data_IF_044013392496
#
_entry.id   IF_044013392496
#
_cell.length_a   1.000
_cell.length_b   1.000
_cell.length_c   1.000
_cell.angle_alpha   90.00
_cell.angle_beta   90.00
_cell.angle_gamma   90.00
#
_symmetry.space_group_name_H-M   'P 1'
#
loop_
_entity.id
_entity.type
_entity.pdbx_description
1 polymer ?
#
# COMPACT_ATOMS: atom_id res chain seq x y z
N UNK A 1 -29.44 8.94 -15.44
CA UNK A 1 -28.66 10.42 -14.89
C UNK A 1 -27.05 10.10 -15.65
N UNK A 2 -26.53 10.43 -16.34
CA UNK A 2 -24.77 10.33 -16.85
C UNK A 2 -23.93 10.33 -15.33
N UNK A 3 -23.22 10.08 -15.26
CA UNK A 3 -21.98 9.56 -14.63
C UNK A 3 -21.20 10.76 -15.51
N UNK A 4 -21.20 11.70 -15.15
CA UNK A 4 -20.08 12.80 -15.24
C UNK A 4 -18.73 12.75 -14.10
N UNK A 5 -18.37 11.48 -14.71
CA UNK A 5 -17.43 11.52 -13.96
C UNK A 5 -16.37 12.51 -14.08
N UNK A 6 -15.21 12.63 -13.65
CA UNK A 6 -14.15 13.67 -13.95
C UNK A 6 -13.52 12.66 -15.41
N UNK A 7 -13.24 13.56 -15.99
CA UNK A 7 -13.06 13.22 -17.79
C UNK A 7 -11.66 12.39 -17.79
N UNK A 8 -11.77 11.34 -18.13
CA UNK A 8 -10.66 9.84 -18.24
C UNK A 8 -9.96 10.31 -19.28
N UNK A 9 -9.69 11.21 -20.37
CA UNK A 9 -8.96 12.04 -20.96
C UNK A 9 -8.08 12.49 -20.34
N UNK A 10 -8.37 13.09 -19.40
CA UNK A 10 -7.34 13.86 -18.56
C UNK A 10 -6.65 13.65 -16.97
N UNK A 11 -6.78 12.29 -17.10
CA UNK A 11 -6.36 11.53 -15.82
C UNK A 11 -5.49 9.95 -16.36
N UNK A 12 -6.12 9.66 -17.48
CA UNK A 12 -4.90 8.68 -18.27
C UNK A 12 -3.52 8.92 -18.14
N UNK A 13 -3.44 10.09 -18.88
CA UNK A 13 -2.17 10.60 -19.36
C UNK A 13 -0.93 10.99 -17.85
N UNK A 14 -1.97 11.65 -16.93
CA UNK A 14 -1.47 12.20 -15.96
C UNK A 14 -0.73 11.04 -14.84
N UNK A 15 -1.31 10.09 -15.00
CA UNK A 15 -1.57 8.09 -14.33
C UNK A 15 -0.38 8.30 -14.91
N UNK A 16 0.10 7.56 -16.25
CA UNK A 16 1.14 7.13 -16.86
C UNK A 16 2.62 8.11 -16.59
N UNK A 17 2.29 9.11 -16.56
CA UNK A 17 3.16 10.42 -16.26
C UNK A 17 3.88 10.11 -14.81
N UNK A 18 2.86 9.73 -14.01
CA UNK A 18 3.30 9.37 -12.39
C UNK A 18 4.24 8.21 -12.93
N UNK A 19 3.40 7.16 -13.66
CA UNK A 19 4.19 5.80 -13.47
C UNK A 19 5.48 6.01 -14.09
N UNK A 20 5.44 6.68 -15.05
CA UNK A 20 7.01 6.51 -15.84
C UNK A 20 7.74 7.24 -14.73
N UNK A 21 7.20 8.64 -14.48
CA UNK A 21 8.38 9.36 -13.55
C UNK A 21 8.61 8.39 -11.90
N UNK A 22 7.93 7.43 -11.38
CA UNK A 22 8.64 6.25 -10.29
C UNK A 22 9.78 5.58 -10.58
N UNK A 23 9.52 5.06 -11.92
CA UNK A 23 10.51 4.38 -12.82
C UNK A 23 11.66 4.94 -12.48
N UNK A 24 11.89 6.14 -13.24
CA UNK A 24 12.77 7.56 -13.34
C UNK A 24 13.59 8.17 -12.12
N UNK A 25 12.37 8.07 -10.91
CA UNK A 25 12.82 8.44 -9.33
C UNK A 25 13.93 7.67 -9.12
N UNK A 26 13.00 6.09 -9.01
CA UNK A 26 13.50 4.94 -8.61
C UNK A 26 15.34 4.82 -9.29
N UNK A 27 15.02 4.79 -10.11
CA UNK A 27 16.42 4.62 -11.26
C UNK A 27 17.32 5.60 -10.84
N UNK A 28 16.95 6.90 -10.53
CA UNK A 28 18.12 8.02 -10.07
C UNK A 28 18.36 7.87 -8.62
N UNK A 29 16.96 7.81 -7.59
CA UNK A 29 17.14 7.37 -6.29
C UNK A 29 18.08 6.73 -5.95
N UNK A 30 17.72 4.82 -6.51
CA UNK A 30 18.58 4.02 -6.04
C UNK A 30 20.25 4.50 -6.23
N UNK A 31 20.23 4.91 -7.55
CA UNK A 31 22.00 5.22 -8.13
C UNK A 31 22.56 6.39 -7.31
N UNK A 32 22.31 7.10 -6.79
CA UNK A 32 22.64 8.36 -6.25
C UNK A 32 22.26 8.84 -4.99
N UNK A 33 21.56 7.92 -4.18
CA UNK A 33 20.87 8.04 -2.49
C UNK A 33 21.08 7.11 -1.95
N UNK A 34 20.79 5.64 -2.69
CA UNK A 34 19.86 4.46 -1.90
C UNK A 34 21.11 3.75 -1.54
N UNK A 35 21.86 3.18 -2.91
CA UNK A 35 23.18 2.41 -2.73
C UNK A 35 24.44 2.85 -2.11
N UNK A 36 24.37 4.06 -2.31
CA UNK A 36 25.43 5.08 -1.75
C UNK A 36 25.63 4.75 0.14
N UNK A 37 24.21 4.98 0.38
CA UNK A 37 24.26 5.04 1.95
C UNK A 37 24.05 3.69 2.32
N UNK A 38 23.64 2.54 1.87
CA UNK A 38 23.34 1.12 1.79
C UNK A 38 25.07 1.06 2.24
N UNK A 39 25.71 1.50 1.04
CA UNK A 39 27.37 0.97 1.30
C UNK A 39 27.86 1.55 2.26
N UNK A 40 27.50 2.86 2.46
CA UNK A 40 28.13 3.23 3.67
C UNK A 40 27.62 3.30 4.77
N UNK A 41 26.28 2.76 5.68
CA UNK A 41 26.02 1.99 6.25
C UNK A 41 26.53 1.24 6.66
N UNK A 42 26.93 -0.18 5.53
CA UNK A 42 27.59 -1.57 5.57
C UNK A 42 29.21 -1.44 5.39
N UNK A 43 29.72 -0.51 5.64
CA UNK A 43 30.84 -0.54 5.76
C UNK A 43 31.60 -0.44 6.97
N UNK A 44 30.95 -1.56 7.95
CA UNK A 44 31.31 -1.42 9.71
C UNK A 44 31.94 -2.70 9.91
N UNK A 45 32.66 -3.06 10.59
CA UNK A 45 33.72 -4.49 10.89
C UNK A 45 32.44 -5.54 10.43
N UNK A 46 31.45 -5.66 10.89
CA UNK A 46 30.53 -6.83 10.53
C UNK A 46 30.54 -7.43 8.95
N UNK A 47 30.34 -6.47 8.31
CA UNK A 47 30.19 -6.12 7.00
C UNK A 47 31.41 -7.25 5.96
N UNK A 48 32.66 -6.69 6.74
CA UNK A 48 33.81 -7.27 6.06
C UNK A 48 34.33 -8.89 6.24
N UNK A 49 33.30 -9.14 7.31
CA UNK A 49 33.38 -10.57 7.16
C UNK A 49 32.00 -11.50 6.44
N UNK A 50 31.49 -10.68 6.09
CA UNK A 50 30.24 -11.38 4.88
C UNK A 50 30.67 -11.72 3.43
N UNK A 51 30.71 -12.62 2.50
CA UNK A 51 30.84 -12.93 1.54
C UNK A 51 30.49 -11.70 0.72
N UNK A 52 30.80 -11.28 -0.81
CA UNK A 52 30.79 -10.29 -1.69
C UNK A 52 28.98 -10.44 -1.81
N UNK A 53 28.43 -11.74 -2.21
CA UNK A 53 27.20 -11.74 -2.87
C UNK A 53 26.44 -11.41 -1.69
N UNK A 54 26.34 -12.09 -0.49
CA UNK A 54 25.20 -11.90 0.41
C UNK A 54 25.24 -10.19 0.62
N UNK A 55 26.75 -9.59 0.97
CA UNK A 55 26.76 -8.00 1.28
C UNK A 55 25.97 -7.34 0.04
N UNK A 56 25.55 -7.69 -1.61
CA UNK A 56 25.26 -7.03 -2.35
C UNK A 56 23.41 -7.26 -2.45
N UNK A 57 23.16 -9.27 -1.45
CA UNK A 57 21.74 -8.99 -1.69
C UNK A 57 21.30 -7.96 -0.29
N UNK A 58 22.52 -7.06 0.25
CA UNK A 58 21.87 -7.14 2.00
C UNK A 58 21.31 -5.49 1.16
N UNK A 59 22.52 -4.61 0.45
CA UNK A 59 22.46 -3.50 0.05
C UNK A 59 21.05 -3.17 -0.95
N UNK A 60 20.90 -4.73 -2.09
CA UNK A 60 19.39 -4.39 -3.17
C UNK A 60 18.35 -4.39 -2.08
N UNK A 61 18.37 -5.03 -1.04
CA UNK A 61 17.35 -5.66 -0.08
C UNK A 61 16.59 -4.21 0.89
N UNK A 62 17.80 -2.95 0.68
CA UNK A 62 17.92 -1.78 2.44
C UNK A 62 17.65 -0.86 0.83
N UNK A 63 18.19 -1.08 -0.41
CA UNK A 63 17.91 0.30 -1.54
C UNK A 63 16.15 0.02 -2.06
N UNK A 64 15.42 -1.09 -2.11
CA UNK A 64 14.08 -1.59 -1.93
C UNK A 64 13.45 -0.92 -1.15
N UNK A 65 13.90 -1.37 -0.13
CA UNK A 65 13.37 -0.98 1.64
C UNK A 65 12.82 0.38 1.73
N UNK A 66 13.99 1.05 1.30
CA UNK A 66 14.22 2.86 1.58
C UNK A 66 13.09 3.17 0.40
N UNK A 67 13.56 2.97 -0.87
CA UNK A 67 12.30 3.40 -2.05
C UNK A 67 11.43 3.37 -1.52
N UNK A 68 10.81 2.21 -0.97
CA UNK A 68 9.05 1.41 -0.75
C UNK A 68 8.81 2.60 0.74
N UNK A 69 10.03 2.77 1.76
CA UNK A 69 9.63 3.82 2.85
C UNK A 69 9.40 5.11 2.09
N UNK A 70 10.13 5.64 1.39
CA UNK A 70 10.12 7.04 1.11
C UNK A 70 8.79 7.27 0.58
N UNK A 71 8.16 6.70 -0.19
CA UNK A 71 7.10 6.27 -1.31
C UNK A 71 5.85 6.60 -0.11
N UNK A 72 5.96 5.29 0.43
CA UNK A 72 4.48 5.06 1.55
C UNK A 72 4.50 6.15 2.82
N UNK A 73 5.77 6.90 3.41
CA UNK A 73 5.84 8.11 3.94
C UNK A 73 5.18 9.29 3.38
N UNK A 74 5.46 9.62 2.12
CA UNK A 74 5.48 10.76 1.25
C UNK A 74 3.96 10.55 1.53
N UNK A 75 3.45 9.34 0.79
CA UNK A 75 1.80 9.53 0.20
C UNK A 75 1.02 9.48 1.52
N UNK A 76 1.22 8.51 2.62
CA UNK A 76 0.82 8.81 4.22
C UNK A 76 0.41 10.33 4.24
N UNK A 77 2.07 11.11 4.53
CA UNK A 77 1.92 12.19 5.03
C UNK A 77 0.87 13.29 3.79
N UNK A 78 0.66 13.18 2.90
CA UNK A 78 0.44 13.64 1.85
C UNK A 78 -1.20 13.47 2.63
N UNK A 79 -1.80 12.08 1.97
CA UNK A 79 -3.27 11.99 2.44
C UNK A 79 -3.90 12.06 3.77
N UNK A 80 -2.90 12.27 4.96
CA UNK A 80 -3.43 12.81 6.09
C UNK A 80 -3.95 14.53 5.91
N UNK A 81 -2.74 15.08 4.90
CA UNK A 81 -3.39 16.66 5.10
C UNK A 81 -4.20 16.81 4.38
N UNK A 82 -4.85 15.80 3.14
CA UNK A 82 -6.29 15.88 2.39
C UNK A 82 -7.53 15.58 3.30
N UNK A 83 -7.16 14.73 3.85
CA UNK A 83 -8.68 14.00 5.11
C UNK A 83 -8.71 15.12 6.14
N UNK A 84 -7.74 15.60 6.55
CA UNK A 84 -7.82 17.02 7.74
C UNK A 84 -8.73 17.85 7.59
N UNK A 85 -8.49 17.96 6.37
CA UNK A 85 -9.30 19.70 5.35
C UNK A 85 -11.00 19.00 5.27
N UNK A 86 -11.14 17.83 5.21
CA UNK A 86 -12.39 17.37 4.75
C UNK A 86 -13.39 16.50 5.30
N UNK A 87 -14.42 16.94 5.61
CA UNK A 87 -15.60 16.73 6.53
C UNK A 87 -15.98 15.21 6.59
N UNK A 88 -15.65 14.71 5.30
CA UNK A 88 -16.42 13.47 4.80
C UNK A 88 -15.18 12.17 5.79
N UNK A 89 -14.29 12.81 5.93
CA UNK A 89 -13.11 12.03 6.35
C UNK A 89 -13.29 11.19 7.81
N UNK A 90 -14.31 11.89 8.40
CA UNK A 90 -14.15 10.95 9.81
C UNK A 90 -15.97 10.68 10.27
N UNK A 91 -16.60 10.75 8.81
CA UNK A 91 -18.02 10.66 8.76
C UNK A 91 -18.52 9.91 7.37
N UNK A 92 -18.88 8.66 8.21
CA UNK A 92 -18.81 7.32 6.84
C UNK A 92 -19.89 7.79 6.08
N UNK A 93 -21.39 8.47 6.68
CA UNK A 93 -22.45 9.07 5.98
C UNK A 93 -21.87 9.92 5.00
N UNK A 94 -21.03 10.62 4.92
CA UNK A 94 -20.79 11.70 3.92
C UNK A 94 -19.89 11.00 2.88
N UNK A 95 -19.87 9.72 2.70
CA UNK A 95 -18.87 8.86 1.45
C UNK A 95 -19.96 8.86 0.20
N UNK A 96 -21.15 8.97 0.68
CA UNK A 96 -21.80 8.95 -0.72
C UNK A 96 -22.76 10.06 -1.05
N UNK A 97 -22.35 11.05 -0.09
CA UNK A 97 -23.52 12.42 -0.22
C UNK A 97 -23.28 13.36 -1.32
N UNK A 98 -23.93 13.30 -2.09
CA UNK A 98 -23.95 14.15 -3.41
C UNK A 98 -23.63 13.53 -4.54
N UNK A 99 -23.31 12.11 -4.70
CA UNK A 99 -23.62 11.16 -5.57
C UNK A 99 -24.08 11.51 -6.68
N UNK A 100 -23.85 11.06 -7.83
CA UNK A 100 -22.30 11.05 -8.65
C UNK A 100 -22.01 12.06 -8.45
N UNK A 101 -22.49 13.32 -8.36
CA UNK A 101 -21.38 14.82 -8.37
C UNK A 101 -21.01 15.24 -7.56
N UNK A 102 -20.11 14.77 -6.68
CA UNK A 102 -19.55 15.05 -5.96
C UNK A 102 -18.65 15.94 -6.14
N UNK A 103 -18.17 17.17 -5.84
CA UNK A 103 -16.87 17.97 -5.75
C UNK A 103 -15.64 17.49 -5.52
N UNK A 104 -14.85 17.65 -6.58
CA UNK A 104 -13.06 16.31 -6.57
C UNK A 104 -12.29 17.68 -5.89
N UNK A 105 -11.65 18.17 -4.90
CA UNK A 105 -10.51 18.97 -4.87
C UNK A 105 -9.43 18.79 -5.66
N UNK A 106 -8.59 19.45 -5.98
CA UNK A 106 -7.53 18.95 -7.62
C UNK A 106 -6.17 18.61 -6.45
N UNK A 107 -6.30 18.80 -5.09
CA UNK A 107 -4.82 18.26 -4.45
C UNK A 107 -5.27 16.48 -4.31
N UNK A 108 -6.73 15.98 -4.21
CA UNK A 108 -7.25 14.77 -4.02
C UNK A 108 -6.99 14.11 -5.06
N UNK A 109 -7.69 14.56 -7.08
CA UNK A 109 -7.35 14.33 -8.05
C UNK A 109 -5.60 14.06 -8.06
N UNK A 110 -4.66 15.16 -7.86
CA UNK A 110 -3.43 14.93 -7.77
C UNK A 110 -2.49 13.42 -7.41
N UNK A 111 -3.59 13.44 -6.08
CA UNK A 111 -3.08 11.94 -5.37
C UNK A 111 -3.70 10.77 -5.60
N UNK A 112 -4.71 10.44 -6.55
CA UNK A 112 -5.23 9.58 -6.80
C UNK A 112 -4.59 9.57 -8.12
N UNK A 113 -4.07 10.24 -9.00
CA UNK A 113 -3.18 10.50 -9.85
C UNK A 113 -2.17 9.63 -9.81
N UNK A 114 -1.45 9.92 -8.33
CA UNK A 114 0.08 10.17 -8.15
C UNK A 114 -0.31 8.28 -7.56
N UNK A 115 -1.08 7.92 -7.19
CA UNK A 115 -1.66 6.48 -6.16
C UNK A 115 -1.62 5.46 -7.48
N UNK A 116 -2.77 5.81 -8.39
CA UNK A 116 -3.07 4.87 -9.43
C UNK A 116 -1.55 4.54 -10.25
N UNK A 117 -1.14 5.70 -10.80
CA UNK A 117 0.73 5.63 -11.11
C UNK A 117 1.63 4.76 -10.53
N UNK A 118 2.24 4.89 -9.42
CA UNK A 118 2.88 4.27 -8.39
C UNK A 118 2.23 2.13 -8.48
N UNK A 119 0.85 2.25 -8.57
CA UNK A 119 0.52 0.80 -8.48
C UNK A 119 0.57 0.29 -9.90
N UNK A 120 0.31 0.89 -10.92
CA UNK A 120 0.78 0.41 -11.98
C UNK A 120 2.50 -0.15 -12.12
N UNK A 121 3.32 1.29 -12.00
CA UNK A 121 4.68 1.30 -12.03
C UNK A 121 4.89 -0.47 -11.00
N UNK A 122 4.33 -0.37 -9.47
CA UNK A 122 4.85 -1.60 -8.82
C UNK A 122 4.39 -2.52 -9.45
N UNK A 123 3.34 -2.82 -10.58
CA UNK A 123 2.85 -4.18 -11.50
C UNK A 123 4.32 -4.63 -12.32
N UNK A 124 5.29 -3.38 -12.68
CA UNK A 124 6.30 -3.47 -13.84
C UNK A 124 7.35 -3.86 -13.04
N UNK A 125 7.46 -3.00 -11.64
CA UNK A 125 8.53 -3.40 -10.41
C UNK A 125 8.63 -4.56 -9.79
N UNK A 126 7.73 -5.32 -9.68
CA UNK A 126 7.65 -6.76 -9.23
C UNK A 126 7.79 -7.49 -10.36
N UNK A 127 7.56 -7.43 -11.61
CA UNK A 127 8.13 -8.55 -12.50
C UNK A 127 9.46 -8.10 -12.86
N UNK A 128 10.23 -7.48 -12.52
CA UNK A 128 11.23 -6.94 -13.16
C UNK A 128 12.62 -6.56 -12.43
N UNK A 129 12.10 -5.94 -11.02
CA UNK A 129 13.07 -5.16 -10.36
C UNK A 129 13.27 -5.69 -8.71
N UNK A 130 11.98 -6.40 -8.07
CA UNK A 130 11.75 -6.59 -6.58
C UNK A 130 12.20 -8.33 -6.39
N UNK A 131 12.44 -8.20 -5.46
CA UNK A 131 12.66 -9.70 -4.43
C UNK A 131 11.40 -10.58 -5.01
N UNK A 132 11.98 -11.42 -5.62
CA UNK A 132 10.39 -12.81 -5.89
C UNK A 132 10.33 -13.28 -4.46
N UNK A 133 9.05 -13.68 -4.35
CA UNK A 133 8.85 -14.40 -2.54
C UNK A 133 7.90 -15.37 -3.25
N UNK A 134 7.54 -16.67 -2.14
CA UNK A 134 6.57 -17.41 -2.33
C UNK A 134 5.28 -17.15 -2.21
N UNK A 135 4.90 -15.83 -2.32
CA UNK A 135 3.38 -15.33 -2.15
C UNK A 135 3.25 -14.35 -3.82
N UNK A 136 4.34 -14.21 -4.33
CA UNK A 136 4.20 -13.52 -5.53
C UNK A 136 2.95 -13.28 -6.72
N UNK A 137 2.33 -14.13 -6.50
CA UNK A 137 1.31 -14.74 -7.38
C UNK A 137 0.11 -13.76 -6.46
N UNK A 138 0.07 -13.66 -5.42
CA UNK A 138 -0.98 -13.04 -4.11
C UNK A 138 -0.67 -11.36 -4.27
N UNK A 139 0.88 -11.35 -4.30
CA UNK A 139 1.22 -9.61 -4.55
C UNK A 139 0.60 -8.76 -5.71
N UNK A 140 0.81 -9.84 -7.07
CA UNK A 140 0.29 -8.64 -8.29
C UNK A 140 -0.84 -9.17 -7.95
N UNK A 141 -2.02 -10.15 -8.09
CA UNK A 141 -2.97 -9.97 -7.70
C UNK A 141 -4.07 -9.02 -7.20
N UNK A 142 -3.00 -8.54 -6.13
CA UNK A 142 -3.26 -7.57 -5.21
C UNK A 142 -2.94 -5.71 -5.90
N UNK A 143 -1.75 -5.53 -6.15
CA UNK A 143 -1.48 -4.75 -7.45
C UNK A 143 -2.24 -4.75 -8.36
N UNK A 144 -3.03 -5.59 -9.06
CA UNK A 144 -4.03 -5.48 -10.41
C UNK A 144 -5.72 -5.37 -9.81
N UNK A 145 -5.68 -5.93 -8.48
CA UNK A 145 -7.75 -5.26 -7.86
C UNK A 145 -6.88 -4.02 -7.71
N UNK A 146 -6.09 -3.64 -6.70
CA UNK A 146 -6.05 -2.08 -6.31
C UNK A 146 -5.69 -1.03 -7.60
N UNK A 147 -5.28 -1.34 -8.15
CA UNK A 147 -4.85 -0.62 -9.58
C UNK A 147 -6.13 -0.02 -9.93
N UNK A 148 -6.97 -1.25 -10.20
CA UNK A 148 -8.54 -1.41 -10.65
C UNK A 148 -9.58 -0.61 -9.83
N UNK A 149 -9.36 -0.89 -8.77
CA UNK A 149 -10.25 -0.29 -7.30
C UNK A 149 -10.01 1.09 -7.73
N UNK A 150 -8.70 1.81 -7.50
CA UNK A 150 -8.06 3.05 -7.63
C UNK A 150 -9.03 3.61 -8.90
N UNK A 151 -8.73 3.60 -10.20
CA UNK A 151 -9.35 4.13 -11.04
C UNK A 151 -10.71 3.85 -11.31
N UNK A 152 -11.38 2.46 -10.94
CA UNK A 152 -12.52 2.46 -10.55
C UNK A 152 -13.38 3.56 -9.80
N UNK A 153 -12.67 3.72 -8.47
CA UNK A 153 -13.30 4.86 -7.42
C UNK A 153 -13.24 6.06 -7.58
N UNK A 154 -12.16 6.53 -8.80
CA UNK A 154 -12.29 7.78 -9.14
C UNK A 154 -13.50 7.71 -10.31
N UNK A 155 -13.58 7.04 -11.13
CA UNK A 155 -14.22 7.27 -12.42
C UNK A 155 -15.83 6.87 -12.08
N UNK A 156 -15.88 5.90 -10.88
CA UNK A 156 -17.26 6.20 -10.55
C UNK A 156 -17.63 6.91 -9.28
N UNK A 157 -16.87 7.84 -8.98
CA UNK A 157 -17.50 8.66 -7.39
C UNK A 157 -17.19 8.28 -6.53
N UNK A 158 -16.57 7.11 -6.02
CA UNK A 158 -16.63 6.61 -4.92
C UNK A 158 -15.50 7.33 -4.29
N UNK A 159 -14.19 8.65 -4.60
CA UNK A 159 -13.36 8.58 -4.54
C UNK A 159 -12.96 9.08 -2.73
N UNK A 160 -14.18 9.16 -2.10
CA UNK A 160 -14.14 9.37 -0.38
C UNK A 160 -13.88 8.54 0.00
N UNK A 161 -14.48 7.18 -0.07
CA UNK A 161 -14.19 5.94 0.69
C UNK A 161 -12.63 5.42 -0.34
N UNK A 162 -12.46 5.68 -1.33
CA UNK A 162 -11.28 5.09 -1.93
C UNK A 162 -9.77 5.62 -1.08
N UNK A 163 -10.14 7.38 -0.77
CA UNK A 163 -9.29 7.75 0.33
C UNK A 163 -8.93 7.24 1.11
N UNK A 164 -9.89 7.17 1.97
CA UNK A 164 -10.15 6.48 3.47
C UNK A 164 -9.39 5.18 3.04
N UNK A 165 -9.78 4.35 2.23
CA UNK A 165 -8.98 2.87 1.92
C UNK A 165 -7.48 3.02 1.65
N UNK A 166 -7.20 3.84 0.91
CA UNK A 166 -6.23 4.01 0.70
C UNK A 166 -5.33 4.79 2.04
N UNK A 167 -5.42 5.60 2.43
CA UNK A 167 -4.58 6.09 3.81
C UNK A 167 -4.31 4.78 4.87
N UNK A 168 -5.92 4.12 4.96
CA UNK A 168 -5.18 3.25 6.17
C UNK A 168 -4.59 1.40 5.79
N UNK A 169 -4.71 1.57 4.00
CA UNK A 169 -3.16 0.86 3.53
C UNK A 169 -1.65 1.09 3.76
N UNK A 170 -1.70 2.02 3.36
CA UNK A 170 -0.10 2.96 3.35
C UNK A 170 0.26 2.83 4.62
N UNK A 171 -0.79 3.41 5.62
CA UNK A 171 -0.23 3.65 7.28
C UNK A 171 1.03 2.72 7.48
N UNK A 172 0.40 1.31 7.30
CA UNK A 172 1.10 -0.26 8.10
C UNK A 172 2.44 -0.32 7.28
N UNK A 173 2.64 0.29 5.82
CA UNK A 173 3.38 -0.22 4.81
C UNK A 173 4.99 0.63 5.53
N UNK A 174 4.41 2.11 6.03
CA UNK A 174 5.80 2.79 6.58
C UNK A 174 6.31 2.10 7.98
N UNK A 175 5.88 1.30 8.67
CA UNK A 175 5.92 0.52 9.76
C UNK A 175 6.87 -0.64 9.35
N UNK A 176 6.21 -1.46 8.29
CA UNK A 176 6.53 -2.36 7.53
C UNK A 176 8.58 -2.09 6.94
N UNK A 177 8.22 -1.47 6.36
CA UNK A 177 9.61 -0.78 5.62
C UNK A 177 10.33 -0.30 6.89
N UNK A 178 10.00 0.53 7.53
CA UNK A 178 10.86 1.02 8.86
C UNK A 178 11.77 -0.47 9.73
N UNK A 179 10.96 -1.40 9.79
CA UNK A 179 11.24 -2.48 10.85
C UNK A 179 12.47 -3.02 9.51
N UNK A 180 12.64 -3.10 8.48
CA UNK A 180 13.05 -3.82 7.76
C UNK A 180 14.85 -3.26 7.51
N UNK A 181 14.54 -2.15 7.14
CA UNK A 181 16.03 -0.84 7.21
C UNK A 181 16.41 -1.49 8.50
N UNK A 182 15.79 -1.32 9.74
CA UNK A 182 15.95 -1.62 11.59
C UNK A 182 17.05 -2.76 10.74
N UNK A 183 16.26 -3.69 10.59
CA UNK A 183 16.74 -5.49 10.58
C UNK A 183 18.15 -5.40 9.84
N UNK A 184 18.11 -4.56 8.72
CA UNK A 184 19.23 -4.57 7.83
C UNK A 184 20.46 -3.89 7.95
N UNK A 185 20.63 -2.88 8.99
CA UNK A 185 21.28 -2.03 9.71
C UNK A 185 21.85 -2.89 11.10
N UNK A 186 21.06 -4.26 11.47
CA UNK A 186 21.32 -4.77 12.38
C UNK A 186 20.78 -4.11 13.85
N UNK A 187 19.89 -3.38 13.81
CA UNK A 187 19.35 -2.90 15.16
C UNK A 187 18.03 -3.01 15.36
N UNK A 188 18.59 -4.47 15.85
CA UNK A 188 17.39 -5.84 16.66
C UNK A 188 16.34 -4.95 17.55
N UNK A 189 16.77 -3.46 18.26
CA UNK A 189 15.89 -3.29 19.19
C UNK A 189 14.63 -2.67 18.24
N UNK A 190 15.02 -2.06 17.32
CA UNK A 190 14.34 -1.00 16.42
C UNK A 190 13.69 -1.83 15.02
N UNK A 191 14.04 -3.23 15.05
CA UNK A 191 13.22 -4.20 14.11
C UNK A 191 12.03 -5.13 14.79
N UNK A 192 12.62 -4.82 15.92
CA UNK A 192 11.35 -5.50 16.78
C UNK A 192 10.06 -4.36 17.19
N UNK A 193 10.63 -3.63 17.55
CA UNK A 193 9.92 -2.16 17.98
C UNK A 193 8.80 -1.87 16.87
N UNK A 194 9.76 -2.02 15.64
CA UNK A 194 8.35 -1.58 14.58
C UNK A 194 7.81 -2.47 14.01
N UNK A 195 8.75 -3.75 13.92
CA UNK A 195 7.53 -4.90 13.34
C UNK A 195 6.55 -5.07 14.44
N UNK A 196 6.36 -4.94 15.73
CA UNK A 196 5.38 -4.90 16.96
C UNK A 196 4.37 -3.81 16.01
N UNK A 197 4.94 -2.65 16.20
CA UNK A 197 4.23 -1.68 15.59
C UNK A 197 3.35 -1.37 14.02
N UNK A 198 3.96 -2.18 12.77
CA UNK A 198 3.30 -2.64 12.08
C UNK A 198 2.62 -4.01 12.14
N UNK A 199 2.22 -5.24 12.97
CA UNK A 199 1.25 -5.89 13.44
C UNK A 199 0.65 -5.42 13.73
N UNK A 200 0.36 -4.94 14.96
CA UNK A 200 -0.59 -3.87 16.03
C UNK A 200 -1.07 -3.16 14.28
N UNK A 201 -0.89 -1.84 13.94
CA UNK A 201 -1.68 -1.59 12.73
C UNK A 201 -2.17 -2.50 11.54
N UNK A 202 -1.71 -2.94 11.29
CA UNK A 202 -2.03 -4.37 10.43
C UNK A 202 -3.35 -4.48 10.82
N UNK A 203 -3.79 -5.44 12.05
CA UNK A 203 -4.67 -5.92 12.83
C UNK A 203 -5.33 -4.74 12.85
N UNK A 204 -5.40 -3.80 13.69
CA UNK A 204 -6.41 -2.67 13.75
C UNK A 204 -6.61 -1.81 12.26
N UNK A 205 -6.06 -1.67 11.27
CA UNK A 205 -6.73 -1.19 10.37
C UNK A 205 -7.14 -2.06 9.38
N UNK A 206 -6.39 -2.86 8.82
CA UNK A 206 -6.71 -3.74 7.50
C UNK A 206 -7.96 -5.23 8.13
N UNK A 207 -7.86 -5.81 9.31
CA UNK A 207 -8.47 -6.62 9.46
C UNK A 207 -9.34 -6.35 10.73
N UNK A 208 -9.51 -4.91 11.07
CA UNK A 208 -10.80 -4.55 12.11
C UNK A 208 -11.41 -3.49 11.25
N UNK A 209 -10.70 -2.39 11.26
CA UNK A 209 -11.15 -1.05 11.03
C UNK A 209 -12.12 -1.26 9.13
N UNK A 210 -10.85 -2.28 8.29
CA UNK A 210 -10.90 -1.97 6.45
C UNK A 210 -12.82 -2.64 6.84
N UNK A 211 -12.61 -4.35 7.78
CA UNK A 211 -14.11 -4.65 7.36
C UNK A 211 -15.08 -4.29 7.66
N UNK A 212 -15.45 -3.90 9.56
CA UNK A 212 -16.23 -3.83 9.89
C UNK A 212 -16.77 -2.09 9.72
N UNK A 213 -16.16 -1.38 9.35
CA UNK A 213 -16.41 0.14 8.81
C UNK A 213 -16.34 0.34 7.08
N UNK A 214 -15.47 0.20 6.80
CA UNK A 214 -15.23 0.51 5.28
C UNK A 214 -16.14 -0.25 4.46
N UNK A 215 -16.10 -1.91 4.52
CA UNK A 215 -17.21 -2.81 3.98
C UNK A 215 -18.40 -2.77 4.69
N UNK A 216 -18.35 -2.77 5.61
CA UNK A 216 -19.61 -2.27 5.80
C UNK A 216 -20.50 -0.64 5.87
N UNK A 217 -19.93 0.01 5.77
CA UNK A 217 -20.31 1.48 4.47
C UNK A 217 -20.17 1.26 3.39
N UNK A 218 -19.38 0.85 2.51
CA UNK A 218 -20.11 -0.05 1.36
C UNK A 218 -20.84 -0.50 0.49
N UNK A 219 -21.50 -1.45 1.53
CA UNK A 219 -22.41 -2.44 1.67
C UNK A 219 -23.82 -2.51 1.93
N UNK A 220 -23.42 -1.45 3.20
CA UNK A 220 -24.84 -0.58 3.74
C UNK A 220 -25.34 0.35 3.36
N UNK A 221 -24.44 1.34 3.94
CA UNK A 221 -24.64 2.82 4.16
C UNK A 221 -24.71 3.29 2.75
N UNK A 222 -23.93 2.66 1.01
CA UNK A 222 -24.00 2.76 -0.07
C UNK A 222 -25.56 2.77 -0.66
N UNK A 223 -25.92 1.45 0.03
CA UNK A 223 -27.44 1.34 -0.68
C UNK A 223 -28.54 2.14 -0.43
N UNK A 224 -28.51 2.63 1.01
CA UNK A 224 -29.37 3.73 1.85
C UNK A 224 -29.28 5.18 1.74
N UNK A 225 -27.96 5.65 0.91
CA UNK A 225 -27.64 6.71 0.03
C UNK A 225 -27.78 6.36 -1.33
N UNK A 226 -27.60 5.27 -1.95
CA UNK A 226 -28.02 5.43 -3.73
C UNK A 226 -29.37 5.15 -4.05
N UNK A 227 -29.91 3.71 -3.15
CA UNK A 227 -31.44 3.45 -3.53
C UNK A 227 -32.38 4.42 -3.12
N UNK A 228 -32.13 5.82 -2.94
CA UNK A 228 -32.71 7.38 -3.12
C UNK A 228 -32.65 7.71 -4.23
N UNK A 229 -32.22 7.21 -5.34
CA UNK A 229 -32.00 7.41 -6.78
C UNK A 229 -33.17 6.66 -7.28
N UNK A 230 -33.68 7.12 -8.36
CA UNK A 230 -34.57 6.63 -10.02
C UNK A 230 -34.54 5.09 -9.91
N UNK A 231 -33.18 4.80 -10.19
CA UNK A 231 -32.19 3.41 -10.47
C UNK A 231 -31.35 3.18 -10.01
N UNK A 232 -30.90 2.15 -8.65
CA UNK A 232 -29.98 1.97 -8.14
C UNK A 232 -28.81 1.52 -9.39
N UNK A 233 -27.75 1.34 -8.75
CA UNK A 233 -26.37 1.70 -9.28
C UNK A 233 -25.65 0.04 -9.06
N UNK A 234 -26.58 -0.97 -9.52
CA UNK A 234 -26.49 -2.31 -9.38
C UNK A 234 -25.01 -3.06 -9.54
N UNK A 235 -24.70 -2.78 -10.95
CA UNK A 235 -23.68 -3.38 -11.27
C UNK A 235 -22.14 -2.50 -10.69
N UNK A 236 -22.74 -1.43 -10.43
CA UNK A 236 -21.59 -0.34 -9.82
C UNK A 236 -21.32 -0.60 -8.01
N UNK A 237 -22.31 -1.49 -7.28
CA UNK A 237 -22.23 -1.64 -6.16
C UNK A 237 -21.65 -2.86 -6.46
N UNK A 238 -21.66 -3.93 -6.72
CA UNK A 238 -21.54 -5.38 -7.02
C UNK A 238 -19.73 -5.29 -7.42
N UNK A 239 -19.45 -4.78 -8.33
CA UNK A 239 -17.87 -5.10 -8.76
C UNK A 239 -17.33 -4.16 -7.49
N UNK A 240 -17.23 -3.33 -7.20
CA UNK A 240 -17.03 -2.20 -5.97
C UNK A 240 -16.75 -3.14 -4.85
N UNK A 241 -17.72 -3.96 -4.26
CA UNK A 241 -17.68 -4.62 -3.11
C UNK A 241 -16.83 -6.04 -3.38
N UNK A 242 -17.14 -6.44 -4.61
CA UNK A 242 -16.29 -7.85 -4.38
C UNK A 242 -14.72 -7.12 -4.35
N UNK A 243 -14.87 -6.73 -5.33
CA UNK A 243 -13.01 -6.27 -5.22
C UNK A 243 -12.55 -6.13 -3.56
N UNK A 244 -13.55 -5.43 -2.99
CA UNK A 244 -12.81 -4.75 -1.11
C UNK A 244 -13.09 -6.39 -0.69
N UNK A 245 -13.62 -6.97 -0.73
CA UNK A 245 -14.31 -8.50 -0.23
C UNK A 245 -12.52 -9.32 -0.58
N UNK A 246 -12.15 -9.61 -2.03
CA UNK A 246 -10.57 -9.90 -2.49
C UNK A 246 -9.59 -9.29 -2.18
N UNK A 247 -9.68 -7.86 -1.55
CA UNK A 247 -8.50 -7.31 -0.59
C UNK A 247 -8.90 -8.25 1.03
N UNK A 248 -9.87 -7.92 1.39
CA UNK A 248 -9.71 -8.66 2.91
C UNK A 248 -9.33 -9.93 2.98
N UNK A 249 -9.45 -11.15 1.40
CA UNK A 249 -9.22 -12.55 1.98
C UNK A 249 -7.84 -12.12 1.75
N UNK A 250 -6.83 -11.21 1.08
CA UNK A 250 -5.56 -11.23 1.09
C UNK A 250 -4.87 -10.64 2.01
N UNK A 251 -5.34 -9.53 3.21
CA UNK A 251 -5.01 -9.35 4.40
C UNK A 251 -5.35 -10.81 5.41
N UNK A 252 -6.44 -11.35 5.58
CA UNK A 252 -6.68 -12.27 6.57
C UNK A 252 -5.23 -13.51 6.15
N UNK A 253 -4.87 -13.18 4.39
CA UNK A 253 -4.02 -14.19 4.07
C UNK A 253 -2.18 -13.75 4.69
N UNK A 254 -2.10 -12.80 4.64
CA UNK A 254 -1.02 -11.86 4.66
C UNK A 254 -1.06 -11.81 6.87
N UNK A 255 -2.25 -11.51 7.37
CA UNK A 255 -2.67 -11.79 8.97
C UNK A 255 -2.03 -12.87 8.99
N UNK A 256 -2.70 -13.85 8.76
CA UNK A 256 -1.84 -15.35 8.95
C UNK A 256 -0.46 -15.63 9.30
N UNK A 257 0.58 -14.88 8.03
CA UNK A 257 1.97 -15.23 7.78
C UNK A 257 2.66 -14.24 8.77
N UNK A 258 1.74 -13.10 9.02
CA UNK A 258 2.18 -12.22 10.29
C UNK A 258 2.25 -12.81 11.43
N UNK A 259 1.34 -13.19 11.97
CA UNK A 259 0.87 -14.10 13.22
C UNK A 259 2.00 -15.27 13.35
N UNK A 260 1.97 -15.64 12.43
CA UNK A 260 3.60 -16.98 12.53
C UNK A 260 4.87 -16.47 12.55
N UNK A 261 5.11 -14.83 11.83
CA UNK A 261 6.28 -14.25 12.18
C UNK A 261 6.70 -14.27 13.78
N UNK A 262 5.59 -13.44 13.92
CA UNK A 262 5.23 -13.35 15.44
C UNK A 262 5.64 -14.10 16.40
N UNK A 263 4.68 -15.52 16.24
CA UNK A 263 5.31 -16.86 16.91
C UNK A 263 6.99 -17.55 16.80
N UNK A 264 7.63 -17.30 15.88
CA UNK A 264 8.76 -17.35 15.47
C UNK A 264 9.57 -16.36 16.11
N UNK A 265 9.28 -14.87 16.41
CA UNK A 265 10.06 -13.95 17.30
C UNK A 265 10.17 -14.33 18.93
N UNK A 266 9.04 -14.59 19.13
CA UNK A 266 8.96 -15.51 20.72
C UNK A 266 9.82 -16.22 20.75
N UNK A 267 9.62 -17.18 20.13
CA UNK A 267 10.69 -18.57 20.18
C UNK A 267 11.73 -17.90 19.59
N UNK A 268 12.55 -16.81 18.98
CA UNK A 268 13.97 -16.62 18.99
C UNK A 268 14.27 -15.63 20.11
N UNK A 269 13.98 -15.36 21.21
CA UNK A 269 14.08 -14.46 22.64
C UNK A 269 13.95 -13.32 21.79
N UNK A 270 12.89 -12.73 21.31
CA UNK A 270 12.36 -11.46 20.67
C UNK A 270 12.78 -10.65 19.68
N UNK A 271 14.08 -11.19 18.83
CA UNK A 271 14.56 -11.62 17.72
C UNK A 271 13.58 -12.00 16.15
N UNK A 272 13.63 -10.47 15.89
CA UNK A 272 13.09 -10.91 14.18
C UNK A 272 13.76 -11.47 13.20
N UNK A 273 13.37 -12.80 12.83
CA UNK A 273 13.90 -14.35 12.02
C UNK A 273 14.20 -13.08 10.66
N UNK A 274 14.34 -14.58 9.87
CA UNK A 274 13.98 -14.55 8.54
C UNK A 274 12.37 -14.41 7.79
N UNK A 275 12.07 -13.55 6.89
CA UNK A 275 10.95 -13.84 6.24
C UNK A 275 10.51 -15.26 6.20
N UNK A 276 9.05 -15.34 6.19
CA UNK A 276 8.49 -16.84 5.69
C UNK A 276 8.40 -17.31 4.50
N UNK A 277 8.59 -15.74 3.84
CA UNK A 277 8.05 -16.17 2.03
C UNK A 277 9.44 -15.93 1.88
N UNK A 278 10.41 -15.55 2.20
CA UNK A 278 11.89 -15.80 1.43
C UNK A 278 11.88 -16.92 1.20
N UNK A 279 12.59 -17.86 -0.11
CA UNK A 279 12.96 -18.93 -0.62
C UNK A 279 13.91 -19.02 1.12
N UNK A 280 13.89 -20.02 1.62
CA UNK A 280 14.95 -21.07 1.97
C UNK A 280 15.55 -21.82 1.04
N UNK A 281 17.00 -21.15 0.73
CA UNK A 281 17.60 -21.61 -0.54
C UNK A 281 17.96 -23.10 0.58
N UNK A 282 16.71 -23.59 0.24
CA UNK A 282 17.02 -25.61 0.50
C UNK A 282 16.87 -26.67 -0.46
N UNK A 283 17.74 -26.48 -1.18
CA UNK A 283 18.70 -27.48 -1.53
C UNK A 283 19.98 -27.84 -1.39
#
# INVERSE_FOLDING_TARGET
MAIRGPDAASVLPMTLLFSLGFFCARFVLDRLLYKPLAVYLFTSKASKLMNDEARQAKIVKFSESTWKLTYYASVQAWVLLIIKQEPWSLDTMQYFDGWPNQPIPSSLRLFYMCQCGFYIYSIFALIAWETRRKDFAVMMSHHVVTSVLIGYSFLTGFFRIGTIILALHDASDVFLETAKLCKYTEKELGASLFFGLFALSWLLLRLIYFPFWIIKTSSYQSIISLRKLDRFPTTLYYVFNTMLLTLLVFHVYWGKLIFLMIMKQLNNKGKVGEDVRSDSDDD
#
